data_IF_358197385371
#
_entry.id   IF_358197385371
#
_cell.length_a   1.000
_cell.length_b   1.000
_cell.length_c   1.000
_cell.angle_alpha   90.00
_cell.angle_beta   90.00
_cell.angle_gamma   90.00
#
_symmetry.space_group_name_H-M   'P 1'
#
loop_
_entity.id
_entity.type
_entity.pdbx_description
1 polymer ?
#
# COMPACT_ATOMS: atom_id res chain seq x y z
N UNK A 1 -27.30 2.87 13.57
CA UNK A 1 -26.02 2.74 13.52
C UNK A 1 -25.40 3.84 14.06
N UNK A 2 -24.97 3.80 15.16
CA UNK A 2 -24.13 5.28 15.43
C UNK A 2 -22.59 5.32 15.10
N UNK A 3 -22.89 6.52 14.88
CA UNK A 3 -22.12 6.83 13.79
C UNK A 3 -20.89 7.64 14.52
N UNK A 4 -19.67 6.96 14.84
CA UNK A 4 -18.73 6.98 15.46
C UNK A 4 -17.78 8.17 14.82
N UNK A 5 -18.16 8.50 13.78
CA UNK A 5 -17.51 9.67 12.84
C UNK A 5 -18.14 11.26 13.53
N UNK A 6 -19.14 10.88 13.76
CA UNK A 6 -19.95 12.02 14.34
C UNK A 6 -18.99 13.00 15.22
N UNK A 7 -18.42 13.78 15.28
CA UNK A 7 -18.17 14.68 16.30
C UNK A 7 -16.70 14.61 16.32
N UNK A 8 -16.24 13.78 15.91
CA UNK A 8 -14.39 13.61 15.37
C UNK A 8 -14.05 14.98 14.21
N UNK A 9 -12.85 15.23 14.97
CA UNK A 9 -12.45 16.08 13.92
C UNK A 9 -11.43 15.25 12.93
N UNK A 10 -11.26 15.65 11.91
CA UNK A 10 -10.31 15.24 10.82
C UNK A 10 -8.86 16.11 10.43
N UNK A 11 -7.65 15.48 10.67
CA UNK A 11 -6.54 16.28 10.24
C UNK A 11 -6.08 15.44 8.95
N UNK A 12 -5.82 16.26 7.93
CA UNK A 12 -4.82 16.06 6.98
C UNK A 12 -3.84 16.23 6.73
N UNK A 13 -2.65 15.60 6.40
CA UNK A 13 -1.60 15.79 6.37
C UNK A 13 -0.94 15.93 4.93
N UNK A 14 -0.79 16.86 4.01
CA UNK A 14 -0.59 16.96 2.85
C UNK A 14 -1.99 17.20 2.07
N UNK A 15 -2.19 17.90 0.96
CA UNK A 15 -2.62 18.37 -0.18
C UNK A 15 -2.78 17.92 -1.20
N UNK A 16 -2.06 16.84 -1.71
CA UNK A 16 -2.01 16.19 -3.10
C UNK A 16 -3.35 15.66 -3.82
N UNK A 17 -3.36 14.70 -4.47
CA UNK A 17 -4.36 14.43 -5.71
C UNK A 17 -5.33 13.33 -4.54
N UNK A 18 -4.45 12.47 -3.92
CA UNK A 18 -5.24 11.53 -3.12
C UNK A 18 -6.01 12.29 -1.59
N UNK A 19 -5.51 13.37 -1.10
CA UNK A 19 -6.36 14.20 -0.10
C UNK A 19 -7.25 14.47 -0.77
N UNK A 20 -7.26 15.38 -1.77
CA UNK A 20 -8.52 16.09 -2.59
C UNK A 20 -9.45 14.94 -2.84
N UNK A 21 -9.03 13.61 -3.46
CA UNK A 21 -10.16 12.25 -3.93
C UNK A 21 -10.65 12.39 -2.46
N UNK A 22 -10.05 11.88 -1.44
CA UNK A 22 -10.30 11.74 0.32
C UNK A 22 -11.69 12.78 0.39
N UNK A 23 -11.24 13.81 0.58
CA UNK A 23 -11.94 14.89 1.06
C UNK A 23 -13.38 14.98 0.09
N UNK A 24 -13.61 15.15 -1.28
CA UNK A 24 -14.83 15.01 -1.97
C UNK A 24 -15.62 13.25 -1.64
N UNK A 25 -14.72 12.55 -1.39
CA UNK A 25 -15.65 10.91 -1.18
C UNK A 25 -16.23 10.81 0.25
N UNK A 26 -15.87 11.67 1.41
CA UNK A 26 -16.38 12.02 2.78
C UNK A 26 -16.91 13.10 2.82
N UNK A 27 -17.56 13.93 1.78
CA UNK A 27 -18.07 15.00 1.53
C UNK A 27 -19.27 14.50 0.96
N UNK A 28 -19.23 13.24 -0.05
CA UNK A 28 -19.84 13.11 -0.79
C UNK A 28 -21.15 11.92 -0.46
N UNK A 29 -20.28 10.86 0.37
CA UNK A 29 -20.60 10.30 1.50
C UNK A 29 -21.38 10.98 3.14
N UNK A 30 -21.50 12.30 3.27
CA UNK A 30 -21.93 12.97 4.82
C UNK A 30 -21.13 12.11 5.68
N UNK A 31 -20.55 11.50 5.61
CA UNK A 31 -19.65 11.17 6.47
C UNK A 31 -18.70 12.68 7.85
N UNK A 32 -18.33 13.35 7.10
CA UNK A 32 -17.70 14.55 7.24
C UNK A 32 -18.45 15.74 6.76
N UNK A 33 -18.17 16.88 7.41
CA UNK A 33 -18.72 18.31 6.77
C UNK A 33 -16.83 19.04 6.34
N UNK A 34 -17.06 19.93 5.58
CA UNK A 34 -15.35 20.49 5.48
C UNK A 34 -15.04 20.96 6.59
N UNK A 35 -16.18 21.74 7.39
CA UNK A 35 -15.62 22.26 8.75
C UNK A 35 -14.95 21.55 9.91
N UNK A 36 -15.38 20.24 9.65
CA UNK A 36 -14.72 19.24 10.99
C UNK A 36 -13.35 19.04 9.96
N UNK A 37 -12.94 19.12 9.00
CA UNK A 37 -11.93 18.74 8.14
C UNK A 37 -10.60 20.10 8.40
N UNK A 38 -9.51 19.73 9.17
CA UNK A 38 -8.07 20.14 9.25
C UNK A 38 -7.47 19.93 7.78
N UNK A 39 -6.62 20.99 7.42
CA UNK A 39 -5.38 20.16 6.01
C UNK A 39 -4.27 21.04 6.98
N UNK A 40 -3.27 20.77 6.71
CA UNK A 40 -2.02 20.57 7.38
C UNK A 40 -0.93 20.50 6.05
N UNK A 41 -0.11 21.35 5.21
CA UNK A 41 0.28 21.71 4.20
C UNK A 41 1.76 22.54 4.38
N UNK A 42 2.75 22.08 3.29
CA UNK A 42 3.99 22.73 2.92
C UNK A 42 3.49 23.89 2.37
N UNK A 43 3.75 23.90 1.53
CA UNK A 43 3.08 24.75 0.54
C UNK A 43 1.69 25.86 0.78
N UNK A 44 1.81 26.67 0.65
CA UNK A 44 1.00 27.97 1.38
C UNK A 44 -0.05 28.09 0.19
N UNK A 45 -0.11 28.06 -1.37
CA UNK A 45 -0.63 27.82 -2.46
C UNK A 45 -1.66 26.76 -2.43
N UNK A 46 -1.18 25.57 -1.89
CA UNK A 46 -2.37 24.84 -1.87
C UNK A 46 -3.94 24.77 -0.93
N UNK A 47 -4.08 26.10 -0.25
CA UNK A 47 -4.72 26.76 0.43
C UNK A 47 -5.81 27.11 -0.65
N UNK A 48 -5.65 27.79 -1.81
CA UNK A 48 -6.69 27.96 -2.68
C UNK A 48 -7.62 26.42 -3.48
N UNK A 49 -6.89 25.14 -3.10
CA UNK A 49 -7.38 24.38 -3.82
C UNK A 49 -7.83 23.75 -2.13
N UNK A 50 -7.57 23.50 -1.47
CA UNK A 50 -8.57 23.49 0.11
C UNK A 50 -9.78 24.33 -0.15
N UNK A 51 -9.74 25.83 -0.32
CA UNK A 51 -10.57 27.18 -0.77
C UNK A 51 -12.10 26.89 -1.51
N UNK A 52 -11.47 26.14 -2.57
CA UNK A 52 -12.50 25.53 -4.06
C UNK A 52 -13.19 24.53 -3.30
N UNK A 53 -12.97 23.46 -2.06
CA UNK A 53 -13.57 22.70 -1.75
C UNK A 53 -14.69 22.95 -0.94
N UNK A 54 -14.35 24.37 -0.35
CA UNK A 54 -15.19 25.08 0.99
C UNK A 54 -14.43 25.26 2.18
N UNK A 55 -13.35 24.70 2.18
CA UNK A 55 -12.60 24.90 3.18
C UNK A 55 -12.09 26.14 3.50
N UNK A 56 -12.18 26.25 5.03
CA UNK A 56 -11.82 27.64 5.74
C UNK A 56 -10.59 28.15 6.23
N UNK A 57 -9.77 29.01 5.98
CA UNK A 57 -8.29 29.56 6.79
C UNK A 57 -7.83 29.44 7.80
N UNK A 58 -8.93 29.18 8.38
CA UNK A 58 -8.70 29.04 10.06
C UNK A 58 -8.49 27.36 10.11
N UNK A 59 -9.10 26.66 8.88
CA UNK A 59 -8.52 25.01 9.25
C UNK A 59 -7.65 24.76 8.16
N UNK A 60 -6.86 25.56 7.69
CA UNK A 60 -5.72 25.59 7.08
C UNK A 60 -4.03 25.43 7.83
N UNK A 61 -3.35 24.79 8.11
CA UNK A 61 -2.16 25.45 8.39
C UNK A 61 -1.03 25.31 7.52
N UNK A 62 -0.27 25.70 7.28
CA UNK A 62 0.49 26.26 6.50
C UNK A 62 1.93 25.97 7.11
N UNK A 63 2.24 24.92 7.18
CA UNK A 63 3.62 23.89 7.77
C UNK A 63 4.21 23.31 6.97
N UNK A 64 5.96 22.74 7.21
CA UNK A 64 6.81 22.03 6.78
C UNK A 64 6.99 21.52 7.93
N UNK A 65 6.99 19.95 8.18
CA UNK A 65 7.08 19.93 9.16
C UNK A 65 8.32 18.94 8.99
N UNK A 66 9.04 19.24 10.41
CA UNK A 66 10.71 18.26 11.09
C UNK A 66 10.45 17.93 12.50
N UNK A 67 11.28 17.10 12.68
CA UNK A 67 11.66 16.80 13.90
C UNK A 67 11.44 17.62 14.59
N UNK A 68 11.36 19.17 14.91
CA UNK A 68 11.22 19.80 16.12
C UNK A 68 9.68 20.49 16.25
N UNK A 69 9.10 20.79 14.93
CA UNK A 69 7.68 21.27 14.95
C UNK A 69 6.66 20.21 14.97
N UNK A 70 6.71 19.08 14.64
CA UNK A 70 5.48 17.75 14.10
C UNK A 70 4.32 18.27 15.27
N UNK A 71 4.67 18.26 16.32
CA UNK A 71 4.31 18.74 17.51
C UNK A 71 2.73 19.42 17.21
N UNK A 72 3.31 20.31 16.88
CA UNK A 72 2.21 21.63 16.11
C UNK A 72 0.90 21.30 15.38
N UNK A 73 1.06 19.75 14.84
CA UNK A 73 -0.31 19.21 14.34
C UNK A 73 -1.27 19.06 15.24
N UNK A 74 -0.78 18.41 16.61
CA UNK A 74 -1.48 18.04 17.55
C UNK A 74 -2.32 19.23 18.23
N UNK A 75 -2.46 20.50 18.20
CA UNK A 75 -2.78 21.69 18.65
C UNK A 75 -4.15 21.48 18.14
N UNK A 76 -5.23 21.38 19.34
CA UNK A 76 -6.99 21.21 19.44
C UNK A 76 -7.03 19.87 18.99
N UNK A 77 -6.44 18.97 18.97
CA UNK A 77 -7.11 17.64 18.78
C UNK A 77 -7.17 16.80 19.91
N UNK A 78 -8.22 16.05 19.99
CA UNK A 78 -8.97 15.51 20.91
C UNK A 78 -9.00 13.71 21.14
N UNK A 79 -9.32 13.77 21.91
CA UNK A 79 -8.84 11.85 22.05
C UNK A 79 -10.35 11.85 21.06
N UNK A 80 -10.22 10.58 20.08
CA UNK A 80 -11.22 9.97 19.44
C UNK A 80 -11.03 10.94 17.64
N UNK A 81 -10.41 12.21 17.57
CA UNK A 81 -9.89 12.31 15.69
C UNK A 81 -8.90 11.68 15.51
N UNK A 82 -9.00 12.21 14.53
CA UNK A 82 -8.29 11.15 12.95
C UNK A 82 -7.57 11.88 13.02
N UNK A 83 -5.74 11.49 12.32
CA UNK A 83 -4.76 12.22 11.79
C UNK A 83 -4.76 10.84 11.01
N UNK A 84 -4.41 11.58 9.82
CA UNK A 84 -3.93 11.06 8.19
C UNK A 84 -3.12 11.56 7.60
N UNK A 85 -2.16 10.41 7.23
CA UNK A 85 -0.79 10.85 6.60
C UNK A 85 -0.95 10.75 5.53
N UNK A 86 -1.12 11.64 4.58
CA UNK A 86 -0.95 11.28 2.90
C UNK A 86 0.02 12.23 2.38
N UNK A 87 1.16 12.79 2.74
CA UNK A 87 2.25 13.48 3.04
C UNK A 87 3.30 12.86 3.08
N UNK A 88 4.81 12.99 2.09
CA UNK A 88 6.16 12.45 2.73
C UNK A 88 6.97 13.68 3.45
N UNK A 89 7.89 13.31 4.25
CA UNK A 89 8.54 13.56 5.27
C UNK A 89 8.20 13.49 6.21
N UNK A 90 6.86 13.24 6.94
CA UNK A 90 6.11 12.66 8.18
C UNK A 90 7.07 11.28 8.68
N UNK A 91 7.78 11.18 10.32
CA UNK A 91 8.03 10.12 10.62
C UNK A 91 6.87 9.21 11.74
N UNK A 92 6.48 8.52 10.69
CA UNK A 92 5.53 7.21 11.28
C UNK A 92 5.37 7.16 12.78
N UNK A 93 6.60 6.29 12.94
CA UNK A 93 6.39 5.98 13.74
C UNK A 93 6.94 7.00 15.56
N UNK A 94 6.93 8.47 15.36
CA UNK A 94 6.55 9.56 16.11
C UNK A 94 5.21 9.76 16.29
N UNK A 95 4.58 9.75 15.08
CA UNK A 95 3.00 10.03 14.47
C UNK A 95 2.50 8.95 15.45
N UNK A 96 2.89 7.89 14.87
CA UNK A 96 1.51 6.93 15.38
C UNK A 96 1.91 6.61 17.04
N UNK A 97 3.01 6.55 17.80
CA UNK A 97 3.09 6.86 19.21
C UNK A 97 2.26 8.21 19.47
N UNK A 98 2.64 9.34 19.21
CA UNK A 98 2.22 9.94 19.92
C UNK A 98 0.14 10.39 19.48
N UNK A 99 0.09 9.82 18.61
CA UNK A 99 -1.52 9.50 18.74
C UNK A 99 -2.05 8.34 18.95
N UNK A 100 -1.07 7.55 19.23
CA UNK A 100 -1.59 6.47 20.44
C UNK A 100 -1.79 6.76 21.95
N UNK A 101 -0.55 7.49 22.11
CA UNK A 101 -0.58 7.95 23.99
C UNK A 101 -1.69 9.09 23.88
N UNK A 102 -2.30 9.86 22.92
CA UNK A 102 -3.52 11.04 23.07
C UNK A 102 -4.62 10.45 22.94
N UNK A 103 -4.95 8.72 22.24
CA UNK A 103 -5.71 8.27 22.19
C UNK A 103 -6.70 8.87 20.63
N UNK A 104 -5.63 9.48 19.66
CA UNK A 104 -6.01 9.79 18.45
C UNK A 104 -6.01 8.58 17.34
N UNK A 105 -7.03 8.52 16.66
CA UNK A 105 -6.78 7.51 15.31
C UNK A 105 -5.79 7.87 14.32
N UNK A 106 -4.92 6.97 14.11
CA UNK A 106 -3.53 7.41 12.55
C UNK A 106 -4.02 6.25 11.75
N UNK A 107 -3.82 7.10 10.73
CA UNK A 107 -4.01 6.28 9.26
C UNK A 107 -3.10 6.91 8.17
N UNK A 108 -1.89 5.86 7.66
CA UNK A 108 -0.95 6.31 6.60
C UNK A 108 -0.52 5.31 5.33
N UNK A 109 -0.21 5.76 4.30
CA UNK A 109 -1.02 5.05 3.26
C UNK A 109 0.76 4.35 2.70
N UNK A 110 1.67 4.47 3.41
CA UNK A 110 3.06 4.22 3.05
C UNK A 110 3.83 4.35 4.79
N UNK A 111 5.36 4.10 5.16
CA UNK A 111 6.07 4.24 6.29
C UNK A 111 6.70 5.66 5.58
N UNK A 112 7.12 7.05 6.28
CA UNK A 112 8.19 7.66 5.98
C UNK A 112 9.02 8.12 7.20
N UNK A 113 9.67 9.01 6.87
CA UNK A 113 10.65 9.31 8.07
C UNK A 113 10.89 11.08 7.67
N UNK A 114 11.03 12.03 8.32
CA UNK A 114 11.67 12.73 8.64
C UNK A 114 12.53 13.36 8.18
N UNK A 115 12.82 14.62 6.95
CA UNK A 115 13.92 14.93 6.06
C UNK A 115 15.51 15.24 6.54
N UNK A 116 14.77 15.71 8.02
CA UNK A 116 16.53 15.10 8.58
C UNK A 116 16.65 14.20 9.41
N UNK A 117 16.38 12.97 8.95
CA UNK A 117 16.38 11.82 9.53
C UNK A 117 17.50 11.40 9.03
N UNK A 118 18.50 10.32 9.74
CA UNK A 118 19.72 9.75 8.79
C UNK A 118 19.37 8.95 7.77
N UNK A 119 19.62 9.18 6.88
CA UNK A 119 19.36 8.31 5.64
C UNK A 119 19.92 6.81 6.03
N UNK A 120 19.26 5.54 5.79
CA UNK A 120 19.55 4.37 6.49
C UNK A 120 19.88 3.62 4.78
N UNK A 121 20.57 1.90 4.74
CA UNK A 121 20.28 1.15 4.05
C UNK A 121 19.38 0.67 4.29
N UNK A 122 18.78 0.10 3.09
CA UNK A 122 17.63 -0.99 3.00
C UNK A 122 16.59 -0.14 3.59
N UNK A 123 16.21 1.22 3.85
CA UNK A 123 15.13 2.10 3.99
C UNK A 123 13.56 0.94 4.95
N UNK A 124 13.13 0.49 4.28
CA UNK A 124 11.66 -0.24 4.10
C UNK A 124 12.18 -1.40 5.07
N UNK A 125 12.95 -1.90 4.64
CA UNK A 125 12.99 -2.92 5.84
C UNK A 125 13.39 -2.59 7.33
N UNK A 126 13.76 -1.41 7.19
CA UNK A 126 14.48 -0.39 8.80
C UNK A 126 13.05 -0.18 9.56
N UNK A 127 12.43 0.55 8.43
CA UNK A 127 11.04 1.35 8.73
C UNK A 127 9.92 0.56 9.51
N UNK A 128 9.53 -1.45 8.67
CA UNK A 128 8.89 -2.35 9.22
C UNK A 128 9.40 -2.17 10.42
N UNK A 129 10.40 -2.78 10.86
CA UNK A 129 11.08 -3.24 12.08
C UNK A 129 11.34 -2.45 13.58
N UNK A 130 11.19 -1.04 13.18
CA UNK A 130 11.47 -0.09 14.07
C UNK A 130 9.70 0.22 14.45
N UNK A 131 8.79 0.30 13.25
CA UNK A 131 7.83 0.80 13.64
C UNK A 131 7.05 -0.60 14.60
N UNK A 132 7.01 -2.24 14.05
CA UNK A 132 6.70 -3.39 14.73
C UNK A 132 7.33 -3.00 16.20
N UNK A 133 8.45 -2.86 16.60
CA UNK A 133 8.29 -2.48 18.39
C UNK A 133 7.74 -1.75 19.20
N UNK A 134 7.54 -0.60 18.12
CA UNK A 134 6.43 0.25 18.65
C UNK A 134 4.77 -0.15 18.77
N UNK A 135 4.40 -1.28 17.74
CA UNK A 135 3.28 -1.75 17.85
C UNK A 135 3.06 -2.95 19.00
N UNK A 136 4.38 -3.67 18.63
CA UNK A 136 4.36 -4.61 20.26
C UNK A 136 4.11 -3.84 21.39
N UNK A 137 4.29 -2.64 21.73
CA UNK A 137 4.59 -1.84 23.18
C UNK A 137 3.10 -1.23 22.95
N UNK A 138 2.65 -0.54 21.91
CA UNK A 138 1.36 -0.32 21.78
C UNK A 138 0.08 -1.08 22.08
N UNK A 139 -0.27 0.22 24.20
CA UNK A 139 -1.73 -0.14 24.34
C UNK A 139 -2.77 0.08 23.47
N UNK A 140 -4.28 -0.70 23.79
CA UNK A 140 -5.21 -0.25 22.68
C UNK A 140 -5.91 1.16 22.98
N UNK A 141 -5.24 2.49 23.00
CA UNK A 141 -5.85 3.53 23.34
C UNK A 141 -6.81 4.55 22.38
N UNK A 142 -6.23 3.90 21.19
CA UNK A 142 -6.85 4.11 19.60
C UNK A 142 -7.12 3.35 18.73
N UNK A 143 -7.22 3.13 17.61
CA UNK A 143 -6.97 2.13 16.78
C UNK A 143 -6.51 2.99 15.72
N UNK A 144 -4.98 2.05 15.02
CA UNK A 144 -4.30 3.10 13.85
C UNK A 144 -4.24 1.90 13.14
N UNK A 145 -3.98 2.50 11.73
CA UNK A 145 -3.85 1.84 10.59
C UNK A 145 -2.92 1.75 9.43
N UNK A 146 -1.52 1.29 9.76
CA UNK A 146 -0.42 1.46 8.93
C UNK A 146 -0.21 0.92 7.50
N UNK A 147 0.23 1.95 6.69
CA UNK A 147 0.42 1.42 5.61
C UNK A 147 -0.80 0.81 4.53
N UNK A 148 -1.71 1.45 4.46
CA UNK A 148 -3.23 1.65 3.84
C UNK A 148 -3.89 2.26 3.24
N UNK A 149 -2.83 1.47 2.12
CA UNK A 149 -3.28 2.47 0.35
C UNK A 149 -3.97 0.98 0.07
N UNK A 150 -3.72 1.39 -1.39
CA UNK A 150 -4.09 0.17 -2.51
C UNK A 150 -2.98 -1.09 -2.36
N UNK A 151 -1.88 -0.54 -2.39
CA UNK A 151 -0.44 -1.06 -2.88
C UNK A 151 0.75 -0.33 -2.11
N UNK A 152 0.93 -0.19 -0.62
CA UNK A 152 0.42 -1.48 0.40
C UNK A 152 -0.67 -1.12 0.84
N UNK A 153 -1.57 -2.10 1.33
CA UNK A 153 -2.63 -2.24 1.79
C UNK A 153 -3.56 -2.65 1.42
N UNK A 154 -4.96 -2.75 0.53
CA UNK A 154 -5.78 -3.73 0.38
C UNK A 154 -5.06 -5.12 -0.51
N UNK A 155 -4.31 -4.88 -1.24
CA UNK A 155 -3.38 -5.96 -1.48
C UNK A 155 -3.39 -7.27 -0.46
N UNK A 156 -2.81 -6.79 0.25
CA UNK A 156 -2.53 -7.38 1.91
C UNK A 156 -3.99 -8.42 2.22
N UNK A 157 -5.00 -7.26 2.25
CA UNK A 157 -6.23 -7.69 1.93
C UNK A 157 -6.46 -9.06 1.29
N UNK A 158 -6.36 -9.03 -0.03
CA UNK A 158 -6.83 -9.51 -1.42
C UNK A 158 -5.59 -10.69 -0.55
N UNK A 159 -5.11 -10.94 -0.62
CA UNK A 159 -3.97 -12.54 -0.13
C UNK A 159 -5.02 -12.88 0.92
N UNK A 160 -5.55 -12.82 1.92
CA UNK A 160 -6.44 -13.55 2.63
C UNK A 160 -7.89 -13.70 1.74
N UNK A 161 -8.40 -13.15 0.84
CA UNK A 161 -9.48 -13.31 -0.18
C UNK A 161 -8.87 -14.23 -0.92
N UNK A 162 -7.81 -14.77 -1.59
CA UNK A 162 -7.19 -15.14 -2.37
C UNK A 162 -7.36 -17.09 -2.05
N UNK A 163 -6.88 -16.89 -0.56
CA UNK A 163 -6.91 -18.30 0.19
C UNK A 163 -8.25 -18.47 0.58
N UNK A 164 -9.05 -17.59 0.82
CA UNK A 164 -10.50 -17.61 1.18
C UNK A 164 -11.35 -18.34 -0.04
N UNK A 165 -11.07 -18.17 -1.61
CA UNK A 165 -11.41 -18.26 -2.46
C UNK A 165 -11.08 -19.67 -3.40
N UNK A 166 -9.75 -19.82 -2.90
CA UNK A 166 -9.13 -21.14 -2.95
C UNK A 166 -9.59 -22.28 -2.02
N UNK A 167 -10.32 -22.24 -0.97
CA UNK A 167 -10.47 -23.07 -0.17
C UNK A 167 -12.45 -23.27 -0.27
N UNK A 168 -12.96 -22.48 -0.94
CA UNK A 168 -14.45 -22.16 -1.08
C UNK A 168 -14.25 -23.22 -2.75
N UNK A 169 -13.82 -22.82 -3.57
CA UNK A 169 -14.01 -23.07 -5.00
C UNK A 169 -12.62 -23.70 -6.29
N UNK A 170 -11.55 -24.17 -5.15
CA UNK A 170 -10.34 -25.49 -6.25
C UNK A 170 -11.30 -26.69 -5.67
N UNK A 171 -11.47 -27.11 -6.92
CA UNK A 171 -11.81 -28.94 -6.57
C UNK A 171 -10.81 -29.62 -7.00
N UNK A 172 -9.20 -29.32 -6.19
CA UNK A 172 -8.55 -30.22 -6.64
C UNK A 172 -8.64 -31.30 -5.30
N UNK A 173 -7.92 -32.22 -5.35
CA UNK A 173 -8.38 -33.14 -4.52
C UNK A 173 -7.72 -33.05 -2.87
N UNK A 174 -6.62 -32.05 -2.34
CA UNK A 174 -6.35 -31.71 -1.43
C UNK A 174 -7.55 -31.17 -0.62
N UNK A 175 -8.15 -29.74 -1.47
CA UNK A 175 -8.86 -29.00 -0.65
C UNK A 175 -9.45 -29.52 -0.69
N UNK A 176 -10.37 -30.58 -1.83
CA UNK A 176 -11.77 -31.20 -1.00
C UNK A 176 -11.83 -31.76 -0.67
N UNK A 177 -10.81 -32.93 -0.02
CA UNK A 177 -10.73 -33.65 1.32
C UNK A 177 -10.74 -33.00 2.32
N UNK A 178 -9.93 -31.67 2.14
CA UNK A 178 -9.84 -30.74 3.80
C UNK A 178 -10.47 -29.80 3.81
N UNK A 179 -11.44 -29.51 3.00
CA UNK A 179 -12.23 -28.41 2.89
C UNK A 179 -13.14 -27.82 4.68
N UNK A 180 -13.75 -28.75 5.21
CA UNK A 180 -14.07 -28.79 6.42
C UNK A 180 -13.31 -27.79 7.74
N UNK A 181 -11.62 -28.84 7.48
CA UNK A 181 -9.86 -28.10 8.52
C UNK A 181 -10.15 -26.61 7.96
N UNK A 182 -10.39 -26.23 6.76
CA UNK A 182 -9.63 -24.89 5.74
C UNK A 182 -10.29 -24.23 6.27
N UNK A 183 -11.70 -24.44 6.35
CA UNK A 183 -12.74 -23.34 5.95
C UNK A 183 -12.88 -22.86 7.65
N UNK A 184 -12.61 -23.85 9.03
CA UNK A 184 -12.26 -23.58 10.47
C UNK A 184 -10.92 -22.92 10.48
N UNK A 185 -9.82 -22.66 9.55
CA UNK A 185 -8.45 -21.79 9.73
C UNK A 185 -9.32 -20.43 9.66
N UNK A 186 -10.16 -20.40 8.38
CA UNK A 186 -10.79 -19.27 7.89
C UNK A 186 -11.78 -18.16 9.01
N UNK A 187 -12.20 -19.56 9.52
CA UNK A 187 -13.22 -18.71 10.93
C UNK A 187 -12.34 -18.41 11.94
N UNK A 188 -11.32 -18.78 12.37
CA UNK A 188 -10.41 -18.75 13.71
C UNK A 188 -9.99 -17.56 12.88
N UNK A 189 -9.70 -17.17 11.88
CA UNK A 189 -8.70 -16.45 11.52
C UNK A 189 -6.95 -16.41 10.97
N UNK A 190 -6.56 -17.84 11.00
CA UNK A 190 -5.55 -18.21 11.20
C UNK A 190 -5.04 -18.39 9.27
N UNK A 191 -4.96 -17.54 9.09
CA UNK A 191 -4.14 -17.72 7.46
C UNK A 191 -2.78 -18.36 7.42
N UNK A 192 -2.29 -17.58 8.39
CA UNK A 192 -0.77 -18.16 8.32
C UNK A 192 -0.90 -19.71 8.37
N UNK A 193 -1.61 -20.79 9.34
CA UNK A 193 -1.96 -21.83 9.00
C UNK A 193 -2.30 -22.58 7.78
N UNK A 194 -3.26 -21.73 7.35
CA UNK A 194 -4.36 -22.16 5.81
C UNK A 194 -2.96 -21.99 4.95
N UNK A 195 -2.25 -20.94 4.88
CA UNK A 195 -1.18 -20.86 3.67
C UNK A 195 0.01 -22.06 3.78
N UNK A 196 -0.03 -22.19 4.79
CA UNK A 196 1.07 -23.20 5.28
C UNK A 196 0.41 -24.75 4.91
N UNK A 197 -0.30 -25.16 5.37
CA UNK A 197 -1.56 -26.36 5.14
C UNK A 197 -2.01 -26.59 3.25
N UNK A 198 -2.48 -25.32 2.80
CA UNK A 198 -2.05 -25.06 1.00
C UNK A 198 -1.18 -25.12 0.47
N UNK A 199 0.34 -24.68 1.40
CA UNK A 199 1.47 -25.27 0.44
C UNK A 199 2.24 -23.88 -0.30
N UNK A 200 1.36 -22.79 0.47
CA UNK A 200 1.40 -21.27 -0.57
C UNK A 200 3.12 -20.90 -0.53
N UNK A 201 3.83 -21.43 -2.32
CA UNK A 201 5.29 -21.04 -2.18
C UNK A 201 5.18 -19.64 -2.60
N UNK A 202 4.28 -18.68 -2.97
CA UNK A 202 4.47 -17.15 -3.42
C UNK A 202 3.09 -16.36 -3.33
N UNK A 203 3.06 -14.99 -2.61
CA UNK A 203 2.43 -14.61 -3.10
C UNK A 203 3.03 -13.31 -4.19
N UNK A 204 2.57 -13.45 -5.24
CA UNK A 204 3.47 -12.41 -6.60
C UNK A 204 1.83 -11.05 -6.35
N UNK A 205 2.51 -10.04 -5.72
CA UNK A 205 1.52 -8.30 -5.86
C UNK A 205 1.70 -7.87 -7.71
N UNK A 206 0.98 -8.26 -8.64
CA UNK A 206 1.36 -7.17 -9.59
C UNK A 206 0.40 -5.92 -9.39
N UNK A 207 0.84 -5.13 -10.00
CA UNK A 207 0.72 -3.49 -10.44
C UNK A 207 0.70 -3.24 -11.72
N UNK A 208 -0.70 -3.33 -12.63
CA UNK A 208 -0.23 -2.84 -13.75
C UNK A 208 -1.25 -1.39 -13.81
N UNK A 209 -0.44 -0.74 -14.39
CA UNK A 209 -1.01 0.84 -14.90
C UNK A 209 -1.30 0.82 -16.70
N UNK A 210 -2.05 0.91 -17.27
CA UNK A 210 -2.30 0.87 -18.31
C UNK A 210 -3.35 2.70 -18.68
N UNK A 211 -2.53 3.43 -18.36
CA UNK A 211 -2.92 4.38 -18.51
C UNK A 211 -3.08 5.23 -19.58
N UNK A 212 -3.34 5.54 -20.75
CA UNK A 212 -3.18 6.82 -21.46
C UNK A 212 -3.56 7.90 -21.77
N UNK A 213 -2.66 9.32 -21.68
CA UNK A 213 -3.11 10.64 -21.63
C UNK A 213 -3.11 11.19 -22.90
N UNK A 214 -3.64 12.08 -23.44
CA UNK A 214 -3.54 12.72 -24.46
C UNK A 214 -1.93 14.46 -23.67
N UNK A 215 -0.78 13.63 -23.98
CA UNK A 215 0.62 14.46 -23.57
C UNK A 215 1.06 14.39 -24.70
N UNK A 216 1.66 15.71 -25.41
CA UNK A 216 2.79 15.28 -26.03
C UNK A 216 3.95 15.09 -25.20
N UNK A 217 4.89 14.03 -25.10
CA UNK A 217 6.43 14.23 -24.07
C UNK A 217 7.41 15.56 -24.38
N UNK A 218 7.44 15.93 -23.10
CA UNK A 218 9.09 16.59 -23.23
C UNK A 218 9.85 16.07 -22.89
N UNK A 219 11.11 16.37 -23.25
CA UNK A 219 12.34 15.87 -22.90
C UNK A 219 12.62 15.90 -21.54
N UNK A 220 12.27 17.15 -21.05
CA UNK A 220 13.06 18.35 -19.34
C UNK A 220 11.49 17.81 -18.42
N UNK A 221 10.28 17.08 -18.97
CA UNK A 221 9.44 16.76 -18.02
C UNK A 221 9.09 15.37 -17.59
N UNK A 222 8.63 15.39 -16.72
CA UNK A 222 8.89 14.07 -15.98
C UNK A 222 7.34 13.43 -15.48
N UNK A 223 6.73 12.03 -15.81
CA UNK A 223 5.16 12.22 -15.79
C UNK A 223 4.90 10.76 -14.94
N UNK A 224 4.09 10.87 -14.33
CA UNK A 224 3.81 9.89 -13.88
C UNK A 224 2.12 10.00 -13.32
N UNK A 225 0.98 8.82 -12.79
CA UNK A 225 -0.15 8.84 -12.54
C UNK A 225 -0.38 8.99 -10.75
N UNK A 226 0.70 9.16 -10.35
CA UNK A 226 0.79 9.51 -8.75
C UNK A 226 2.17 10.43 -8.80
N UNK A 227 2.81 10.08 -7.52
CA UNK A 227 3.66 11.13 -7.34
C UNK A 227 5.12 10.47 -7.59
N UNK A 228 5.75 11.75 -8.71
CA UNK A 228 6.88 11.87 -10.13
C UNK A 228 8.31 11.29 -8.88
N UNK A 229 8.69 11.93 -7.81
CA UNK A 229 9.64 11.44 -7.35
C UNK A 229 9.62 10.30 -6.75
N UNK A 230 8.90 10.25 -6.19
CA UNK A 230 8.75 8.88 -5.20
C UNK A 230 9.11 7.68 -6.15
N UNK A 231 8.31 7.83 -7.19
CA UNK A 231 7.83 6.68 -8.28
C UNK A 231 9.41 6.60 -9.35
N UNK A 232 9.43 7.62 -8.94
CA UNK A 232 11.76 7.16 -9.80
C UNK A 232 12.49 7.02 -8.81
N UNK A 233 12.81 7.54 -7.88
CA UNK A 233 13.54 7.12 -6.70
C UNK A 233 13.10 5.35 -6.48
N UNK A 234 11.97 5.09 -6.53
CA UNK A 234 11.82 3.65 -6.06
C UNK A 234 12.24 2.95 -7.22
N UNK A 235 11.53 2.99 -8.40
CA UNK A 235 12.27 2.50 -9.63
C UNK A 235 13.73 2.22 -9.72
N UNK A 236 14.14 3.20 -9.14
CA UNK A 236 16.19 3.21 -9.37
C UNK A 236 16.74 2.37 -8.07
N UNK A 237 15.88 2.86 -7.24
CA UNK A 237 16.67 1.68 -6.32
C UNK A 237 16.34 -0.01 -6.19
N UNK A 238 17.35 -0.31 -5.35
CA UNK A 238 17.82 -1.86 -5.69
C UNK A 238 16.35 -2.83 -5.73
N UNK A 239 16.21 -3.50 -6.34
CA UNK A 239 15.13 -4.26 -5.93
C UNK A 239 15.17 -5.55 -4.97
N UNK A 240 14.22 -5.50 -4.06
CA UNK A 240 13.86 -6.80 -2.91
C UNK A 240 12.58 -7.74 -3.45
N UNK A 241 12.96 -8.87 -2.83
CA UNK A 241 12.14 -10.08 -2.87
C UNK A 241 11.63 -10.90 -1.50
N UNK A 242 10.99 -10.84 -0.87
CA UNK A 242 11.07 -12.15 0.17
C UNK A 242 10.87 -13.49 -0.01
N UNK A 243 11.78 -14.24 0.34
CA UNK A 243 12.26 -15.50 -0.47
C UNK A 243 11.52 -16.33 0.78
N UNK A 244 10.73 -17.28 0.55
CA UNK A 244 9.74 -18.18 1.32
C UNK A 244 10.95 -19.61 1.78
N UNK A 245 10.39 -20.53 2.48
CA UNK A 245 11.02 -21.45 3.16
C UNK A 245 10.68 -22.81 2.58
N UNK A 246 9.58 -22.53 1.41
CA UNK A 246 9.27 -24.03 0.37
C UNK A 246 10.54 -24.28 -0.83
N UNK A 247 10.76 -22.78 -0.75
CA UNK A 247 11.91 -22.56 -2.40
C UNK A 247 12.98 -22.00 -1.98
N UNK A 248 13.59 -22.77 -2.93
CA UNK A 248 15.68 -23.13 -2.65
C UNK A 248 15.95 -21.05 -3.02
N UNK A 249 16.85 -20.87 -2.91
CA UNK A 249 17.79 -19.38 -3.82
C UNK A 249 17.22 -19.54 -4.79
N UNK A 250 18.49 -20.62 -5.40
CA UNK A 250 18.56 -21.04 -6.79
C UNK A 250 17.44 -21.36 -7.41
N UNK A 251 16.37 -21.91 -6.87
CA UNK A 251 15.12 -21.78 -7.83
C UNK A 251 14.26 -20.48 -7.57
N UNK A 252 14.43 -19.80 -6.69
CA UNK A 252 13.97 -18.21 -6.63
C UNK A 252 14.85 -17.65 -7.87
N UNK A 253 16.02 -17.71 -7.98
CA UNK A 253 17.04 -17.21 -8.82
C UNK A 253 16.66 -17.46 -10.22
N UNK A 254 16.68 -18.47 -10.41
CA UNK A 254 15.94 -19.18 -11.60
C UNK A 254 14.43 -19.02 -12.11
N UNK A 255 13.49 -18.62 -11.28
CA UNK A 255 12.35 -18.49 -11.67
C UNK A 255 12.01 -16.73 -11.85
N UNK A 256 12.95 -16.10 -11.19
CA UNK A 256 12.95 -14.63 -11.54
C UNK A 256 14.07 -14.79 -12.97
N UNK A 257 14.94 -15.32 -13.33
CA UNK A 257 15.58 -14.98 -14.57
C UNK A 257 16.64 -14.22 -14.32
N UNK A 258 17.28 -14.61 -12.69
CA UNK A 258 18.31 -13.46 -12.39
C UNK A 258 19.81 -14.41 -11.78
N UNK A 259 20.80 -13.58 -12.90
CA UNK A 259 22.13 -14.53 -12.39
C UNK A 259 22.75 -14.06 -10.76
N UNK A 260 22.83 -15.35 -10.57
CA UNK A 260 23.36 -15.69 -8.95
C UNK A 260 24.25 -14.49 -8.38
N UNK A 261 25.29 -14.04 -9.68
CA UNK A 261 26.02 -12.78 -9.21
C UNK A 261 25.51 -11.36 -8.88
N UNK A 262 24.46 -11.68 -9.38
CA UNK A 262 23.65 -10.13 -8.79
C UNK A 262 22.70 -10.14 -7.46
N UNK A 263 22.78 -11.17 -6.83
CA UNK A 263 22.29 -11.11 -5.39
C UNK A 263 23.60 -10.06 -4.76
N UNK A 264 23.07 -9.03 -3.96
CA UNK A 264 23.83 -8.14 -3.73
C UNK A 264 24.08 -8.44 -1.92
N UNK A 265 22.45 -8.64 -1.14
CA UNK A 265 22.79 -9.76 -0.19
C UNK A 265 21.25 -10.20 0.40
N UNK A 266 21.30 -11.39 0.85
CA UNK A 266 20.40 -12.52 1.68
C UNK A 266 20.33 -12.90 2.74
N UNK A 267 19.29 -12.75 3.61
CA UNK A 267 19.23 -13.00 4.68
C UNK A 267 17.90 -13.92 5.22
N UNK A 268 18.61 -15.21 5.31
CA UNK A 268 17.91 -16.61 5.48
C UNK A 268 16.85 -16.85 6.87
N UNK A 269 17.16 -15.29 7.54
CA UNK A 269 16.22 -15.43 9.19
C UNK A 269 15.15 -14.49 8.59
N UNK A 270 15.61 -13.84 8.15
CA UNK A 270 14.00 -13.06 7.56
C UNK A 270 13.36 -12.88 5.81
N UNK A 271 14.37 -13.62 5.09
CA UNK A 271 13.76 -13.82 3.94
C UNK A 271 14.37 -12.81 2.77
N UNK A 272 15.01 -11.51 3.25
CA UNK A 272 15.27 -10.63 2.75
C UNK A 272 16.42 -10.75 1.57
N UNK A 273 16.00 -11.05 0.30
CA UNK A 273 16.57 -11.14 -1.34
C UNK A 273 17.03 -9.44 -1.79
N UNK A 274 18.35 -9.41 -2.04
CA UNK A 274 18.49 -8.08 -2.40
C UNK A 274 19.20 -8.07 -3.40
N UNK A 275 18.97 -7.59 -4.79
CA UNK A 275 19.75 -7.75 -6.00
C UNK A 275 20.28 -6.35 -5.92
N UNK A 276 21.38 -6.72 -6.66
CA UNK A 276 22.58 -5.43 -7.41
C UNK A 276 21.90 -5.08 -8.96
N UNK A 277 20.92 -4.31 -8.53
CA UNK A 277 19.95 -4.44 -9.96
C UNK A 277 18.79 -3.13 -9.36
N UNK A 278 18.91 -1.82 -10.13
CA UNK A 278 17.90 -1.38 -10.08
C UNK A 278 16.40 -1.80 -10.15
N UNK A 279 14.91 -2.08 -9.82
CA UNK A 279 13.65 -2.80 -10.34
C UNK A 279 13.74 -2.60 -11.91
N UNK A 280 13.58 -1.07 -12.20
CA UNK A 280 13.38 -0.95 -13.69
C UNK A 280 14.39 -1.47 -14.86
N UNK A 281 15.19 -2.44 -14.08
CA UNK A 281 15.83 -2.69 -14.72
C UNK A 281 16.04 -4.93 -14.78
N UNK A 282 14.98 -5.05 -14.00
CA UNK A 282 14.49 -6.18 -13.69
C UNK A 282 13.06 -6.41 -13.65
N UNK A 283 12.75 -6.98 -15.20
CA UNK A 283 12.03 -7.44 -16.27
C UNK A 283 11.08 -8.82 -15.37
N UNK A 284 9.79 -9.27 -14.78
CA UNK A 284 9.16 -10.15 -14.67
C UNK A 284 7.58 -10.16 -15.24
N UNK A 285 7.64 -11.62 -15.37
CA UNK A 285 5.92 -11.77 -16.05
C UNK A 285 5.33 -12.13 -14.71
N UNK A 286 3.97 -11.47 -14.86
CA UNK A 286 3.08 -11.24 -13.66
C UNK A 286 1.64 -11.85 -14.56
N UNK A 287 0.58 -11.34 -13.52
CA UNK A 287 -0.98 -11.59 -13.92
C UNK A 287 -1.88 -10.70 -13.52
N UNK A 288 -2.72 -9.93 -14.33
CA UNK A 288 -3.64 -9.37 -14.11
C UNK A 288 -5.26 -10.23 -14.93
N UNK A 289 -5.75 -10.16 -13.69
CA UNK A 289 -6.89 -11.53 -14.19
C UNK A 289 -5.99 -12.59 -14.75
N UNK A 290 -7.05 -12.76 -16.09
CA UNK A 290 -6.16 -13.94 -16.66
C UNK A 290 -5.33 -13.37 -17.36
N UNK A 291 -4.58 -11.99 -17.83
CA UNK A 291 -3.74 -11.94 -18.98
C UNK A 291 -2.18 -11.51 -18.01
N UNK A 292 -1.47 -12.13 -18.77
CA UNK A 292 -0.07 -12.22 -18.85
C UNK A 292 0.46 -10.60 -18.74
N UNK A 293 1.13 -9.92 -17.94
CA UNK A 293 2.50 -8.59 -18.87
C UNK A 293 3.61 -9.01 -17.90
N UNK A 294 4.22 -8.02 -18.98
CA UNK A 294 5.75 -7.79 -18.09
C UNK A 294 6.00 -6.38 -17.39
N UNK A 295 6.22 -6.60 -16.10
CA UNK A 295 6.21 -5.34 -15.12
C UNK A 295 7.71 -5.64 -14.49
N UNK A 296 8.09 -4.98 -13.31
CA UNK A 296 9.72 -4.82 -13.17
C UNK A 296 9.65 -5.63 -11.88
N UNK A 297 10.91 -5.90 -11.14
CA UNK A 297 10.77 -6.79 -9.79
C UNK A 297 11.09 -4.90 -9.18
N UNK A 298 10.28 -4.78 -8.20
CA UNK A 298 10.39 -3.38 -7.39
C UNK A 298 10.43 -3.48 -6.06
N UNK A 299 10.98 -3.08 -5.27
CA UNK A 299 10.90 -2.93 -3.88
C UNK A 299 9.55 -2.54 -3.31
N UNK A 300 8.76 -2.98 -2.16
CA UNK A 300 7.57 -2.35 -1.75
C UNK A 300 7.65 -2.46 -0.28
N UNK A 301 6.35 -1.78 0.35
CA UNK A 301 6.64 -2.12 1.73
C UNK A 301 5.86 -3.10 2.10
N UNK A 302 5.17 -3.99 1.83
CA UNK A 302 4.18 -4.97 2.18
C UNK A 302 4.80 -5.96 1.78
N UNK A 303 5.91 -6.51 0.85
CA UNK A 303 6.92 -7.59 0.95
C UNK A 303 6.99 -8.20 2.47
N UNK A 304 7.40 -6.83 3.57
CA UNK A 304 8.04 -7.37 4.94
C UNK A 304 6.81 -7.44 5.95
N UNK A 305 5.75 -6.49 5.20
CA UNK A 305 4.76 -6.65 6.24
C UNK A 305 3.75 -8.37 6.08
N UNK A 306 3.39 -8.81 4.73
CA UNK A 306 2.69 -9.97 4.30
C UNK A 306 3.72 -10.69 4.86
N UNK A 307 5.16 -11.00 4.58
CA UNK A 307 5.81 -12.13 4.80
C UNK A 307 6.41 -12.19 6.24
N UNK A 308 6.28 -11.54 7.24
CA UNK A 308 6.32 -10.98 8.62
C UNK A 308 4.76 -11.90 8.82
N UNK A 309 3.43 -11.43 8.50
CA UNK A 309 2.26 -11.89 9.00
C UNK A 309 2.25 -13.41 8.67
N UNK A 310 2.85 -13.96 7.11
CA UNK A 310 2.54 -15.47 7.13
C UNK A 310 3.52 -16.28 7.53
N UNK A 311 4.78 -16.09 7.99
CA UNK A 311 5.59 -16.47 8.76
C UNK A 311 5.27 -17.12 9.88
N UNK A 312 5.49 -18.17 9.86
CA UNK A 312 5.48 -19.50 11.27
C UNK A 312 6.66 -19.75 11.64
N UNK A 313 6.97 -19.35 12.58
CA UNK A 313 8.49 -19.80 13.65
C UNK A 313 8.28 -20.87 14.81
N UNK A 314 9.41 -22.01 14.92
CA UNK A 314 9.27 -23.16 15.70
C UNK A 314 9.70 -22.45 16.78
N UNK A 315 10.05 -23.30 17.86
CA UNK A 315 10.06 -23.01 19.40
C UNK A 315 11.87 -22.78 19.75
N UNK A 316 12.51 -22.44 18.74
CA UNK A 316 13.65 -21.90 18.70
C UNK A 316 13.83 -20.67 18.14
N UNK A 317 12.44 -20.18 17.47
CA UNK A 317 12.22 -18.97 16.84
C UNK A 317 13.64 -19.01 15.25
N UNK A 318 12.98 -20.43 14.65
CA UNK A 318 13.52 -20.40 13.19
C UNK A 318 12.64 -20.16 12.13
N UNK A 319 12.82 -20.33 10.70
CA UNK A 319 11.50 -20.41 9.89
C UNK A 319 10.86 -21.64 10.02
N UNK A 320 9.81 -22.05 10.36
CA UNK A 320 9.20 -23.22 9.87
C UNK A 320 8.22 -23.21 8.61
N UNK A 321 7.71 -22.02 8.45
CA UNK A 321 6.70 -22.20 7.27
C UNK A 321 6.75 -20.18 6.84
N UNK A 322 7.59 -19.91 5.54
CA UNK A 322 7.11 -18.62 4.96
C UNK A 322 6.93 -18.87 3.43
N UNK A 323 5.82 -18.16 2.87
CA UNK A 323 5.78 -17.73 1.67
C UNK A 323 6.60 -16.96 0.79
N UNK A 324 7.14 -16.91 -0.37
CA UNK A 324 7.84 -15.92 -0.93
C UNK A 324 6.63 -14.73 -1.57
N UNK A 325 7.03 -13.53 -1.11
CA UNK A 325 6.61 -12.24 -1.60
C UNK A 325 7.04 -11.41 -2.34
N UNK A 326 6.51 -10.73 -3.83
CA UNK A 326 7.57 -10.65 -4.81
C UNK A 326 6.58 -9.70 -5.23
N UNK A 327 7.02 -8.28 -5.43
CA UNK A 327 5.98 -6.85 -6.20
C UNK A 327 6.65 -6.72 -7.63
N UNK A 328 5.33 -6.71 -8.49
CA UNK A 328 5.62 -6.36 -9.69
C UNK A 328 4.92 -5.20 -10.69
N UNK A 329 5.57 -4.47 -10.94
CA UNK A 329 4.89 -3.03 -11.39
C UNK A 329 5.06 -2.76 -12.65
N UNK A 330 4.43 -2.33 -13.28
CA UNK A 330 4.29 -2.28 -14.66
C UNK A 330 3.53 -1.03 -14.76
N UNK A 331 4.49 0.39 -14.81
CA UNK A 331 4.02 1.96 -15.23
C UNK A 331 3.15 2.04 -16.59
N UNK A 332 2.34 2.41 -16.71
CA UNK A 332 2.01 3.15 -17.87
C UNK A 332 3.19 3.74 -18.90
N UNK A 333 2.75 3.78 -20.23
CA UNK A 333 4.81 4.39 -21.68
C UNK A 333 5.00 5.66 -20.84
N UNK A 334 4.14 6.75 -20.44
CA UNK A 334 5.26 8.54 -19.93
C UNK A 334 5.54 7.96 -18.85
N UNK A 335 5.12 7.35 -17.77
CA UNK A 335 5.90 6.93 -16.39
C UNK A 335 7.62 6.11 -16.94
N UNK A 336 7.20 5.42 -17.77
CA UNK A 336 8.28 4.14 -17.81
C UNK A 336 9.34 5.13 -18.95
N UNK A 337 8.76 5.54 -19.77
CA UNK A 337 9.65 7.04 -20.13
C UNK A 337 10.74 7.73 -19.59
N UNK A 338 9.26 8.55 -18.55
CA UNK A 338 10.29 9.39 -17.88
C UNK A 338 11.31 8.74 -17.10
N UNK A 339 11.09 7.35 -16.01
CA UNK A 339 12.48 6.62 -15.20
C UNK A 339 13.64 6.11 -16.19
N UNK A 340 13.47 6.17 -18.03
CA UNK A 340 14.39 5.83 -18.73
C UNK A 340 15.16 6.96 -18.80
N UNK A 341 14.86 8.26 -18.92
CA UNK A 341 15.09 9.37 -19.29
C UNK A 341 15.92 9.93 -17.75
N UNK A 342 15.29 9.51 -16.88
CA UNK A 342 15.61 10.97 -15.19
C UNK A 342 16.98 10.22 -15.18
N UNK A 343 17.60 10.88 -14.38
CA UNK A 343 18.95 10.65 -13.10
C UNK A 343 18.15 11.14 -11.87
N UNK A 344 18.40 10.55 -11.26
CA UNK A 344 17.64 10.08 -9.82
C UNK A 344 18.60 11.20 -8.99
N UNK A 345 19.41 11.63 -9.41
CA UNK A 345 20.58 12.46 -8.32
C UNK A 345 20.19 13.87 -8.67
N UNK A 346 19.73 14.05 -9.91
CA UNK A 346 18.98 15.74 -10.25
C UNK A 346 17.52 16.05 -9.91
N UNK A 347 16.74 14.77 -9.68
CA UNK A 347 15.39 15.15 -8.89
C UNK A 347 14.80 16.29 -8.61
N UNK A 348 15.86 16.75 -7.20
CA UNK A 348 15.92 17.93 -6.39
C UNK A 348 16.33 18.91 -7.14
N UNK A 349 16.57 19.05 -8.51
CA UNK A 349 17.08 20.50 -9.20
C UNK A 349 16.05 21.04 -9.77
N UNK A 350 16.16 22.01 -10.46
CA UNK A 350 15.78 22.42 -11.33
C UNK A 350 15.62 21.97 -12.71
N UNK A 351 16.11 20.85 -13.11
CA UNK A 351 16.53 20.33 -14.78
C UNK A 351 15.21 19.42 -14.83
N UNK A 352 14.38 19.18 -14.03
CA UNK A 352 13.13 18.54 -14.38
C UNK A 352 12.03 19.19 -14.37
N UNK A 353 10.73 19.51 -15.13
CA UNK A 353 9.79 19.67 -14.42
C UNK A 353 8.76 18.42 -14.38
N UNK A 354 7.85 18.23 -13.42
CA UNK A 354 6.87 17.18 -12.99
C UNK A 354 5.72 17.62 -13.33
N UNK A 355 5.27 17.05 -13.92
CA UNK A 355 3.55 16.86 -14.32
C UNK A 355 2.60 15.33 -14.29
N UNK A 356 2.24 15.81 -13.32
CA UNK A 356 1.32 14.49 -12.82
C UNK A 356 0.25 14.21 -14.28
N UNK A 357 -0.41 13.20 -14.25
CA UNK A 357 -1.20 12.77 -15.08
C UNK A 357 -2.53 12.59 -14.70
N UNK A 358 -3.33 13.84 -14.69
CA UNK A 358 -4.20 14.15 -14.11
C UNK A 358 -6.07 13.39 -14.95
N UNK A 359 -7.21 13.34 -13.89
CA UNK A 359 -8.36 12.87 -14.79
C UNK A 359 -8.57 13.50 -16.33
N UNK A 360 -8.33 14.79 -16.42
CA UNK A 360 -8.81 15.59 -17.50
C UNK A 360 -7.72 15.53 -19.01
N UNK A 361 -7.03 14.76 -18.66
CA UNK A 361 -5.70 14.52 -19.66
C UNK A 361 -5.77 12.97 -19.89
N UNK A 362 -6.29 12.16 -19.27
CA UNK A 362 -6.40 10.72 -19.83
C UNK A 362 -7.23 10.35 -20.49
N UNK A 363 -7.21 9.38 -21.56
CA UNK A 363 -8.07 9.46 -22.88
C UNK A 363 -8.38 7.68 -22.06
N UNK A 364 -7.96 6.71 -21.47
CA UNK A 364 -8.60 5.45 -21.72
C UNK A 364 -7.12 4.90 -20.40
N UNK A 365 -7.58 3.91 -19.74
CA UNK A 365 -7.13 3.14 -18.83
C UNK A 365 -7.62 2.38 -17.99
N UNK A 366 -6.79 1.40 -16.69
CA UNK A 366 -6.73 1.00 -15.70
C UNK A 366 -6.12 0.53 -15.29
N UNK A 367 -5.82 0.85 -13.78
CA UNK A 367 -4.98 0.57 -12.63
C UNK A 367 -5.80 -1.03 -12.12
N UNK A 368 -4.83 -1.24 -11.98
CA UNK A 368 -5.06 -3.32 -12.09
C UNK A 368 -4.24 -3.52 -10.62
N UNK A 369 -4.50 -3.65 -9.40
CA UNK A 369 -3.92 -3.92 -8.49
C UNK A 369 -4.43 -5.34 -7.52
N UNK A 370 -3.51 -6.47 -7.46
CA UNK A 370 -3.73 -7.55 -6.84
C UNK A 370 -3.05 -8.76 -6.59
N UNK A 371 -3.28 -9.72 -6.51
CA UNK A 371 -2.32 -10.87 -5.65
C UNK A 371 -2.54 -12.06 -6.51
N UNK A 372 -1.05 -12.93 -6.84
CA UNK A 372 -1.58 -14.19 -7.66
C UNK A 372 -1.13 -15.09 -6.31
N UNK A 373 -1.82 -16.04 -6.16
CA UNK A 373 -1.26 -16.87 -4.80
C UNK A 373 -1.14 -18.21 -5.98
N UNK A 374 0.25 -18.69 -5.84
CA UNK A 374 1.00 -19.90 -6.11
C UNK A 374 1.23 -21.18 -4.52
N UNK A 375 1.05 -22.01 -5.33
CA UNK A 375 1.02 -23.14 -4.48
C UNK A 375 0.66 -24.86 -4.62
N UNK A 376 1.31 -25.55 -3.94
CA UNK A 376 1.57 -27.16 -4.46
C UNK A 376 0.21 -27.88 -4.44
N UNK A 377 -0.35 -27.18 -3.42
CA UNK A 377 -2.38 -28.04 -2.95
C UNK A 377 -3.47 -27.26 -4.58
N UNK A 378 -3.33 -27.03 -5.12
CA UNK A 378 -4.56 -26.04 -5.67
C UNK A 378 -3.99 -24.97 -6.78
N UNK A 379 -5.12 -25.05 -7.69
CA UNK A 379 -4.62 -24.29 -8.98
C UNK A 379 -4.26 -22.97 -8.78
N UNK A 380 -3.28 -21.90 -9.14
CA UNK A 380 -3.20 -20.58 -9.19
C UNK A 380 -4.15 -19.65 -8.79
N UNK A 381 -4.27 -18.74 -8.42
CA UNK A 381 -5.44 -18.05 -8.29
C UNK A 381 -5.26 -16.15 -7.89
N UNK A 382 -5.52 -15.56 -9.35
CA UNK A 382 -5.74 -14.24 -9.02
C UNK A 382 -6.51 -13.48 -8.55
N UNK A 383 -6.46 -12.87 -7.59
CA UNK A 383 -7.78 -11.84 -6.99
C UNK A 383 -6.85 -10.21 -7.14
N UNK A 384 -7.57 -9.51 -7.42
CA UNK A 384 -7.72 -8.18 -7.67
C UNK A 384 -8.40 -7.34 -8.06
N UNK A 385 -8.42 -5.79 -8.19
CA UNK A 385 -9.36 -4.75 -8.47
C UNK A 385 -8.68 -4.18 -9.53
N UNK A 386 -9.45 -3.36 -10.66
CA UNK A 386 -9.20 -2.60 -11.89
C UNK A 386 -10.07 -1.42 -11.67
N UNK A 387 -10.18 -0.84 -11.05
CA UNK A 387 -10.78 0.35 -11.91
C UNK A 387 -10.68 0.89 -13.05
N UNK A 388 -11.25 1.84 -13.66
CA UNK A 388 -11.32 2.16 -15.10
C UNK A 388 -11.47 3.45 -15.30
N UNK A 389 -10.78 4.40 -16.06
CA UNK A 389 -11.23 5.79 -16.52
C UNK A 389 -12.41 5.66 -16.54
N UNK A 390 -13.04 7.10 -15.95
CA UNK A 390 -14.29 7.51 -16.40
C UNK A 390 -13.51 8.86 -16.63
N UNK A 391 -14.41 9.38 -17.22
CA UNK A 391 -14.26 11.11 -17.67
C UNK A 391 -14.80 12.05 -16.92
N UNK A 392 -15.49 11.37 -16.48
CA UNK A 392 -16.76 12.07 -15.60
C UNK A 392 -16.11 11.81 -13.62
N UNK A 393 -15.34 11.02 -13.16
CA UNK A 393 -15.10 11.07 -12.45
C UNK A 393 -14.04 11.96 -11.89
N UNK A 394 -13.98 12.35 -10.48
CA UNK A 394 -13.20 13.38 -10.06
C UNK A 394 -11.93 13.38 -10.02
N UNK A 395 -11.37 11.99 -9.77
CA UNK A 395 -9.91 11.43 -9.70
C UNK A 395 -9.52 10.56 -11.08
N UNK A 396 -8.19 10.06 -11.26
CA UNK A 396 -7.33 9.33 -11.71
C UNK A 396 -8.49 7.96 -11.30
N UNK A 397 -7.79 6.56 -11.80
CA UNK A 397 -8.09 4.93 -11.10
C UNK A 397 -6.80 4.65 -10.10
N UNK A 398 -6.05 5.41 -10.35
CA UNK A 398 -4.87 5.04 -9.04
C UNK A 398 -5.24 6.17 -7.81
N UNK A 399 -5.88 7.22 -7.87
CA UNK A 399 -6.17 8.39 -6.94
C UNK A 399 -7.45 7.61 -6.40
N UNK A 400 -8.08 7.13 -7.07
CA UNK A 400 -9.52 6.40 -6.55
C UNK A 400 -9.45 5.17 -5.26
N UNK A 401 -8.25 4.42 -6.32
CA UNK A 401 -7.97 3.19 -5.33
C UNK A 401 -7.36 3.65 -3.58
N UNK A 402 -6.41 4.39 -4.01
CA UNK A 402 -5.78 4.87 -2.37
C UNK A 402 -6.83 5.62 -1.71
N UNK A 403 -7.64 6.39 -2.43
CA UNK A 403 -8.45 7.35 -1.29
C UNK A 403 -9.93 5.88 -1.12
N UNK A 404 -10.11 5.07 -1.63
CA UNK A 404 -10.99 4.60 -1.51
C UNK A 404 -10.88 3.74 -0.14
N UNK A 405 -9.30 3.35 0.02
CA UNK A 405 -8.86 2.52 1.08
C UNK A 405 -8.86 2.97 2.46
N UNK A 406 -8.03 4.17 2.02
CA UNK A 406 -8.44 5.14 3.08
C UNK A 406 -9.81 5.30 3.94
N UNK A 407 -10.84 5.79 3.06
CA UNK A 407 -12.04 5.64 3.49
C UNK A 407 -12.57 4.27 4.13
N UNK A 408 -12.07 3.14 3.89
CA UNK A 408 -12.65 2.00 4.28
C UNK A 408 -11.91 1.49 5.25
N UNK A 409 -10.81 2.05 6.03
CA UNK A 409 -9.64 2.18 7.12
C UNK A 409 -10.61 3.02 8.29
N UNK A 410 -10.99 4.19 7.65
CA UNK A 410 -11.66 4.99 8.33
C UNK A 410 -12.81 4.46 9.29
N UNK A 411 -13.97 3.62 7.79
CA UNK A 411 -15.41 3.00 8.25
C UNK A 411 -14.52 1.80 8.99
N UNK A 412 -13.23 1.28 9.46
CA UNK A 412 -12.73 -0.27 9.86
C UNK A 412 -12.63 0.77 11.60
N UNK A 413 -12.05 1.30 11.58
CA UNK A 413 -11.61 2.70 12.74
C UNK A 413 -12.95 2.39 13.88
N UNK A 414 -14.07 3.63 13.00
CA UNK A 414 -14.98 3.62 13.48
C UNK A 414 -15.78 2.89 14.29
N UNK A 415 -15.97 1.84 13.68
CA UNK A 415 -16.36 0.36 14.72
C UNK A 415 -15.01 -0.29 15.42
N UNK A 416 -14.18 -0.31 15.39
CA UNK A 416 -12.92 -0.90 16.28
C UNK A 416 -12.13 0.01 16.58
N UNK A 417 -12.72 0.96 17.87
CA UNK A 417 -12.07 2.05 17.83
C UNK A 417 -10.91 1.92 18.78
N UNK A 418 -10.44 0.93 19.89
CA UNK A 418 -9.62 0.73 20.85
C UNK A 418 -8.53 -0.83 20.34
N UNK A 419 -8.21 -1.18 19.06
CA UNK A 419 -7.93 -2.12 18.89
C UNK A 419 -6.17 -2.14 18.44
N UNK A 420 -5.57 -0.65 18.67
CA UNK A 420 -4.15 -0.70 18.79
C UNK A 420 -3.94 -0.35 17.63
N UNK A 421 -2.76 -0.29 17.06
CA UNK A 421 -1.91 -0.28 15.66
C UNK A 421 -2.50 -1.71 15.12
N UNK A 422 -2.37 -1.15 14.17
CA UNK A 422 -2.63 -2.33 12.97
C UNK A 422 -2.21 -2.32 11.60
N UNK A 423 -1.32 -3.59 11.03
CA UNK A 423 -1.13 -3.82 9.57
C UNK A 423 -2.30 -3.96 8.93
N UNK A 424 -2.48 -3.90 7.37
CA UNK A 424 -3.67 -4.71 6.59
C UNK A 424 -4.28 -5.75 7.10
N UNK A 425 -2.57 -6.83 6.79
CA UNK A 425 -3.33 -8.41 7.41
C UNK A 425 -3.59 -8.53 8.69
N UNK A 426 -4.11 -7.65 9.41
CA UNK A 426 -4.78 -8.11 10.52
C UNK A 426 -6.15 -7.99 10.64
N UNK A 427 -6.43 -6.62 9.53
CA UNK A 427 -7.89 -6.51 8.92
C UNK A 427 -8.89 -7.46 8.74
N UNK A 428 -10.49 -7.46 8.84
CA UNK A 428 -11.00 -8.47 8.58
C UNK A 428 -11.55 -8.19 7.67
N UNK A 429 -11.46 -9.30 6.45
CA UNK A 429 -11.39 -8.76 5.15
C UNK A 429 -13.04 -8.67 4.25
N UNK A 430 -13.86 -9.39 4.92
CA UNK A 430 -15.28 -9.03 4.63
C UNK A 430 -15.81 -8.17 5.15
N UNK A 431 -14.88 -7.46 5.85
CA UNK A 431 -15.50 -5.97 6.65
C UNK A 431 -14.73 -4.64 5.73
N UNK A 432 -13.84 -5.09 5.34
CA UNK A 432 -13.22 -3.89 4.86
C UNK A 432 -13.46 -3.91 3.31
N UNK A 433 -13.40 -5.03 2.88
CA UNK A 433 -14.14 -5.65 1.02
C UNK A 433 -15.30 -4.52 0.89
N UNK A 434 -16.19 -5.19 1.84
CA UNK A 434 -17.95 -4.55 2.10
C UNK A 434 -17.91 -2.86 2.10
N UNK A 435 -16.73 -2.28 2.31
CA UNK A 435 -16.37 -1.03 2.18
C UNK A 435 -15.62 -0.14 0.77
N UNK A 436 -15.05 -0.98 0.36
CA UNK A 436 -14.23 -0.38 -0.99
C UNK A 436 -14.96 -1.29 -2.44
N UNK A 437 -16.12 -2.33 -1.88
CA UNK A 437 -16.42 -3.11 -3.05
C UNK A 437 -17.13 -1.95 -4.18
N UNK A 438 -17.99 -0.51 -3.69
CA UNK A 438 -18.68 -0.30 -4.53
C UNK A 438 -17.96 0.99 -5.69
N UNK A 439 -16.08 1.08 -4.90
CA UNK A 439 -15.23 1.77 -5.22
C UNK A 439 -14.86 1.18 -6.47
N UNK A 440 -14.21 -0.42 -5.99
CA UNK A 440 -13.13 -1.18 -6.14
C UNK A 440 -13.94 -2.68 -5.94
N UNK A 441 -14.36 -2.94 -7.40
CA UNK A 441 -15.13 -4.30 -6.82
C UNK A 441 -14.03 -5.11 -7.20
N UNK A 442 -14.36 -6.64 -6.63
CA UNK A 442 -13.22 -7.40 -6.66
C UNK A 442 -13.60 -8.50 -7.84
N UNK A 443 -12.21 -8.86 -8.75
CA UNK A 443 -12.19 -9.89 -9.26
C UNK A 443 -11.96 -11.06 -8.96
N UNK A 444 -11.92 -12.35 -9.19
CA UNK A 444 -10.90 -13.98 -8.95
C UNK A 444 -11.25 -14.50 -10.07
N UNK A 445 -9.68 -14.88 -9.99
CA UNK A 445 -9.79 -15.91 -11.46
C UNK A 445 -8.28 -17.11 -11.06
N UNK A 446 -9.02 -17.72 -11.29
CA UNK A 446 -8.11 -19.35 -11.51
C UNK A 446 -7.40 -19.69 -12.74
N UNK A 447 -5.76 -19.85 -12.82
CA UNK A 447 -5.06 -19.66 -13.44
C UNK A 447 -4.11 -20.80 -13.80
N UNK A 448 -5.10 -21.13 -14.78
CA UNK A 448 -4.48 -22.95 -15.26
C UNK A 448 -5.65 -23.12 -16.48
#
# INVERSE_FOLDING_TARGET
>A
MTDYMKGSRLTILGLGLVSRSLINLLLSEKAYTIDDIRVVDKDAEAFSCYSSLGGKKENFINLSMDSKNYHEIFTGMKKGDYLIRLANGCDDKILVKECMERGIHYICTSEDEFPDAPVESFSYRTSFYRVKEIIEQSGGLATSVLQFGVNPGLDSVLTKKALIDIVENDDGDFVTQNRDRLKQLIKTGDFPLLAKELKVTAFVEPDLDSTQADIAEDENTLYNTWNIIDFIEEMNDRSIVKLGSLVSLEECLKKLGISPDKVYYYNRHDGTLVFDAAGKDLPFEAYSGAEKFTGFLDSHEELFSIYDYYTIRDREGEIDYAPSVIFVYRPCELAISSVRRSDAALLHTDTYQFMPITNDRMISGTEAVGVTVEGERFTPVYVGVAPKYDKDAFETPSVLEVSATVYAAMRYISKHPLEGVLYPEYLDVDEILSYTERFLPVTSKRLG
#
